data_IF_677210272930
#
_entry.id   IF_677210272930
#
_cell.length_a   1.000
_cell.length_b   1.000
_cell.length_c   1.000
_cell.angle_alpha   90.00
_cell.angle_beta   90.00
_cell.angle_gamma   90.00
#
_symmetry.space_group_name_H-M   'P 1'
#
loop_
_entity.id
_entity.type
_entity.pdbx_description
1 polymer ?
#
# COMPACT_ATOMS: atom_id res chain seq x y z
N UNK A 1 -16.34 15.12 -14.30
CA UNK A 1 -14.84 14.36 -14.06
C UNK A 1 -14.33 14.34 -12.52
N UNK A 2 -13.86 13.27 -12.45
CA UNK A 2 -13.36 12.70 -11.24
C UNK A 2 -11.97 13.02 -11.05
N UNK A 3 -11.30 14.84 -10.45
CA UNK A 3 -10.48 14.79 -10.37
C UNK A 3 -8.87 14.23 -9.22
N UNK A 4 -8.09 13.20 -10.33
CA UNK A 4 -7.56 12.13 -9.35
C UNK A 4 -6.77 13.52 -8.70
N UNK A 5 -6.32 13.20 -7.54
CA UNK A 5 -5.22 14.44 -6.99
C UNK A 5 -4.07 13.01 -5.98
N UNK A 6 -2.56 13.51 -6.17
CA UNK A 6 -1.75 13.24 -5.23
C UNK A 6 -1.06 14.08 -4.62
N UNK A 7 -0.36 14.33 -3.31
CA UNK A 7 0.37 14.78 -3.17
C UNK A 7 1.87 14.65 -3.41
N UNK A 8 2.69 15.26 -3.40
CA UNK A 8 4.04 15.01 -3.64
C UNK A 8 4.84 15.27 -3.17
N UNK A 9 6.11 15.07 -2.34
CA UNK A 9 7.07 15.85 -2.10
C UNK A 9 7.98 16.53 -2.94
N UNK A 10 8.19 18.20 -2.66
CA UNK A 10 9.23 19.14 -2.76
C UNK A 10 10.35 18.63 -4.01
N UNK A 11 10.69 17.81 -2.88
CA UNK A 11 12.67 16.60 -3.34
C UNK A 11 12.17 16.05 -4.35
N UNK A 12 10.84 15.54 -5.14
CA UNK A 12 10.50 14.25 -5.72
C UNK A 12 10.40 15.39 -7.38
N UNK A 13 10.03 16.42 -7.21
CA UNK A 13 10.34 17.41 -8.51
C UNK A 13 11.36 17.07 -9.71
N UNK A 14 12.54 16.40 -8.63
CA UNK A 14 13.83 16.11 -10.20
C UNK A 14 13.61 14.90 -11.15
N UNK A 15 12.42 14.08 -10.44
CA UNK A 15 12.01 12.75 -11.33
C UNK A 15 10.63 13.06 -12.57
N UNK A 16 11.41 12.16 -13.14
CA UNK A 16 10.24 12.23 -14.27
C UNK A 16 8.58 11.50 -13.95
N UNK A 17 8.55 11.10 -12.77
CA UNK A 17 6.91 10.64 -11.79
C UNK A 17 6.22 11.83 -12.32
N UNK A 18 6.36 13.10 -11.71
CA UNK A 18 5.50 13.88 -11.75
C UNK A 18 4.86 13.86 -13.34
N UNK A 19 5.77 14.57 -14.49
CA UNK A 19 5.71 14.93 -15.71
C UNK A 19 4.79 13.68 -16.74
N UNK A 20 4.78 12.43 -16.26
CA UNK A 20 3.93 11.14 -16.78
C UNK A 20 2.89 11.29 -15.80
N UNK A 21 2.77 11.52 -14.63
CA UNK A 21 1.52 11.79 -13.70
C UNK A 21 0.68 12.55 -14.23
N UNK A 22 1.15 13.90 -14.60
CA UNK A 22 0.55 15.47 -15.25
C UNK A 22 -0.34 14.55 -16.62
N UNK A 23 0.97 13.79 -17.47
CA UNK A 23 0.42 13.93 -18.73
C UNK A 23 -0.79 12.46 -18.67
N UNK A 24 -1.03 12.09 -17.64
CA UNK A 24 -2.21 10.69 -17.66
C UNK A 24 -3.50 11.81 -16.90
N UNK A 25 -3.74 13.49 -16.69
CA UNK A 25 -4.07 14.26 -15.56
C UNK A 25 -4.28 13.92 -14.65
N UNK A 26 -3.67 13.63 -13.51
CA UNK A 26 -3.52 13.35 -12.36
C UNK A 26 -3.11 15.02 -12.22
N UNK A 27 -4.11 15.36 -11.32
CA UNK A 27 -3.80 16.78 -10.42
C UNK A 27 -2.60 16.71 -9.31
N UNK A 28 -1.54 17.12 -9.29
CA UNK A 28 -0.27 16.80 -8.76
C UNK A 28 0.14 17.86 -7.64
N UNK A 29 -0.72 17.82 -6.73
CA UNK A 29 -0.07 19.26 -5.87
C UNK A 29 1.57 18.77 -5.01
N UNK A 30 2.02 19.55 -5.49
CA UNK A 30 3.41 19.86 -4.68
C UNK A 30 3.59 20.43 -2.82
N UNK A 31 3.77 20.02 -2.09
CA UNK A 31 4.36 20.14 -0.52
C UNK A 31 5.69 19.74 -0.16
N UNK A 32 5.89 20.09 0.53
CA UNK A 32 7.09 19.83 1.57
C UNK A 32 6.58 18.93 2.46
N UNK A 33 7.16 17.65 2.67
CA UNK A 33 6.26 16.52 3.10
C UNK A 33 7.19 16.23 4.49
N UNK A 34 7.04 15.44 5.79
CA UNK A 34 7.89 14.55 6.55
C UNK A 34 7.91 13.47 6.31
N UNK A 35 7.18 12.46 6.08
CA UNK A 35 7.24 11.41 5.58
C UNK A 35 6.36 11.34 3.93
N UNK A 36 7.40 9.83 3.53
CA UNK A 36 7.17 9.51 2.08
C UNK A 36 7.40 10.31 0.90
N UNK A 37 7.53 10.13 -0.56
CA UNK A 37 7.63 10.84 -1.48
C UNK A 37 6.31 11.43 -1.71
N UNK A 38 4.94 10.68 -2.12
CA UNK A 38 3.69 10.42 -2.62
C UNK A 38 2.79 10.19 -1.19
N UNK A 39 1.91 11.21 -1.28
CA UNK A 39 0.87 10.48 -0.63
C UNK A 39 -0.60 10.60 -1.59
N UNK A 40 -1.29 9.15 -1.35
CA UNK A 40 -2.29 9.16 -2.63
C UNK A 40 -3.61 9.05 -1.82
N UNK A 41 -3.76 8.59 -0.38
CA UNK A 41 -4.26 8.67 0.08
C UNK A 41 -4.51 8.40 1.77
N UNK A 42 -5.43 8.94 2.83
CA UNK A 42 -5.07 8.98 4.16
C UNK A 42 -4.70 7.85 4.76
N UNK A 43 -4.28 6.50 4.40
CA UNK A 43 -3.82 5.44 4.77
C UNK A 43 -2.91 4.85 3.94
N UNK A 44 -2.56 5.67 2.60
CA UNK A 44 -1.21 5.40 1.50
C UNK A 44 -0.19 6.30 1.80
N UNK A 45 0.92 5.96 2.61
CA UNK A 45 2.24 6.79 1.93
C UNK A 45 2.78 6.10 1.07
N UNK A 46 3.67 6.47 0.22
CA UNK A 46 4.24 6.04 -0.67
C UNK A 46 5.74 6.39 -0.54
N UNK A 47 6.71 5.67 -0.23
CA UNK A 47 8.46 5.60 -0.34
C UNK A 47 8.79 5.42 -1.57
N UNK A 48 9.79 5.83 -2.70
CA UNK A 48 9.97 5.44 -4.12
C UNK A 48 11.53 5.37 -3.62
N UNK A 49 11.98 4.31 -4.11
CA UNK A 49 13.61 4.51 -3.89
C UNK A 49 13.99 3.22 -5.00
N UNK A 50 15.58 3.88 -5.40
CA UNK A 50 16.10 2.99 -6.05
C UNK A 50 16.72 1.80 -5.56
N UNK A 51 16.71 0.43 -6.26
CA UNK A 51 17.88 -0.24 -5.92
C UNK A 51 18.60 -0.05 -4.83
N UNK A 52 19.49 0.87 -5.50
CA UNK A 52 21.18 1.22 -4.98
C UNK A 52 20.52 2.03 -4.09
N UNK A 53 19.22 3.07 -3.41
CA UNK A 53 19.45 3.29 -2.13
C UNK A 53 18.66 2.55 -1.54
N UNK A 54 17.92 1.72 -1.78
CA UNK A 54 17.11 0.66 -1.06
C UNK A 54 18.71 -0.16 -0.05
N UNK A 55 19.31 -0.77 -1.08
CA UNK A 55 20.80 -1.40 -0.65
C UNK A 55 21.81 -0.14 0.49
N UNK A 56 22.23 0.66 0.01
CA UNK A 56 22.48 1.77 0.71
C UNK A 56 21.48 2.08 2.22
N UNK A 57 20.46 2.46 2.11
CA UNK A 57 19.45 2.39 3.56
C UNK A 57 19.44 1.78 4.26
N UNK A 58 19.80 0.04 4.24
CA UNK A 58 19.91 -1.12 4.52
C UNK A 58 21.45 -1.11 5.24
N UNK A 59 22.49 -0.73 4.15
CA UNK A 59 23.80 -0.60 4.47
C UNK A 59 23.86 0.46 5.86
N UNK A 60 23.25 1.61 5.95
CA UNK A 60 23.40 2.89 6.78
C UNK A 60 22.19 2.93 7.81
N UNK A 61 21.49 1.69 7.75
CA UNK A 61 20.80 0.90 8.81
C UNK A 61 19.49 2.31 8.96
N UNK A 62 19.22 2.84 7.96
CA UNK A 62 18.16 4.17 7.75
C UNK A 62 16.71 3.72 7.44
N UNK A 63 16.58 2.74 6.73
CA UNK A 63 15.50 1.93 5.86
C UNK A 63 14.96 1.98 6.71
N UNK A 64 15.08 1.20 7.69
CA UNK A 64 13.99 0.72 9.56
C UNK A 64 13.48 1.94 10.02
N UNK A 65 14.50 3.01 10.00
CA UNK A 65 13.84 4.85 10.49
C UNK A 65 12.79 5.17 9.84
N UNK A 66 12.83 5.29 8.24
CA UNK A 66 12.07 5.26 7.22
C UNK A 66 10.52 4.59 7.43
N UNK A 67 10.61 3.40 7.83
CA UNK A 67 9.52 2.26 7.53
C UNK A 67 8.75 2.83 8.76
N UNK A 68 9.43 2.70 9.91
CA UNK A 68 8.86 3.12 11.33
C UNK A 68 8.01 4.34 11.63
N UNK A 69 8.83 5.01 11.01
CA UNK A 69 8.07 6.85 10.72
C UNK A 69 6.55 6.95 9.83
N UNK A 70 6.61 6.20 8.63
CA UNK A 70 5.73 5.67 7.83
C UNK A 70 4.55 5.01 8.76
N UNK A 71 4.64 3.71 9.38
CA UNK A 71 3.68 2.87 9.71
C UNK A 71 3.37 3.84 11.50
N UNK A 72 3.55 5.09 11.26
CA UNK A 72 2.41 6.02 12.88
C UNK A 72 1.70 6.87 12.05
N UNK A 73 1.97 7.39 10.56
CA UNK A 73 0.98 7.61 9.86
C UNK A 73 0.12 7.23 8.93
N UNK A 74 0.75 6.20 8.22
CA UNK A 74 -0.10 5.38 7.65
C UNK A 74 -0.35 3.89 7.92
N UNK A 75 -1.64 3.16 7.52
CA UNK A 75 -1.99 2.31 7.80
C UNK A 75 -1.62 1.40 6.70
N UNK A 76 -1.52 1.63 5.78
CA UNK A 76 -1.13 0.78 4.27
C UNK A 76 0.54 1.61 3.39
N UNK A 77 1.66 1.86 4.66
CA UNK A 77 2.74 2.31 3.43
C UNK A 77 3.22 1.57 2.83
N UNK A 78 3.58 2.16 1.34
CA UNK A 78 4.03 1.31 0.33
C UNK A 78 5.61 1.82 -0.12
N UNK A 79 6.55 0.78 -0.30
CA UNK A 79 7.63 1.44 -0.96
C UNK A 79 7.36 0.62 -2.68
N UNK A 80 7.88 1.55 -3.02
CA UNK A 80 8.02 1.99 -4.74
C UNK A 80 9.61 1.38 -4.61
N UNK A 81 10.27 0.16 -4.94
CA UNK A 81 11.27 -0.22 -5.53
C UNK A 81 11.47 -0.21 -6.69
N UNK A 82 12.71 0.96 -7.66
CA UNK A 82 12.68 1.01 -8.93
C UNK A 82 13.91 0.38 -9.99
N UNK A 83 14.20 -0.03 -10.46
CA UNK A 83 15.22 -1.03 -11.03
C UNK A 83 15.17 -2.34 -11.17
N UNK A 84 16.55 -3.30 -11.92
CA UNK A 84 16.16 -4.65 -12.18
C UNK A 84 16.78 -5.27 -11.18
N UNK A 85 16.09 -6.21 -10.03
CA UNK A 85 16.13 -6.85 -9.24
C UNK A 85 17.82 -7.47 -9.43
N UNK A 86 18.20 -7.99 -10.13
CA UNK A 86 19.18 -8.35 -10.26
C UNK A 86 20.56 -7.83 -10.22
N UNK A 87 20.38 -6.49 -10.22
CA UNK A 87 21.53 -5.31 -9.79
C UNK A 87 21.30 -5.51 -7.91
N UNK A 88 20.18 -5.84 -7.41
CA UNK A 88 20.38 -6.23 -6.06
C UNK A 88 21.83 -6.46 -5.36
N UNK A 89 21.88 -7.91 -5.95
CA UNK A 89 22.94 -8.87 -5.78
C UNK A 89 24.55 -8.43 -6.26
N UNK A 90 24.70 -7.32 -6.94
CA UNK A 90 26.13 -6.68 -7.79
C UNK A 90 26.86 -6.19 -6.39
N UNK A 91 26.18 -5.86 -5.33
CA UNK A 91 26.78 -5.38 -4.08
C UNK A 91 27.27 -6.50 -3.67
N UNK A 92 28.91 -6.53 -3.08
CA UNK A 92 29.43 -7.21 -3.04
C UNK A 92 29.80 -7.12 -0.96
N UNK A 93 28.56 -5.84 -0.46
CA UNK A 93 28.54 -5.95 0.66
C UNK A 93 27.11 -6.67 1.32
N UNK A 94 26.35 -7.30 0.28
CA UNK A 94 25.13 -7.28 1.09
C UNK A 94 24.64 -9.14 0.14
N UNK A 95 24.28 -9.83 1.08
CA UNK A 95 24.24 -11.41 0.72
C UNK A 95 22.85 -11.18 0.31
N UNK A 96 22.22 -12.89 -0.52
CA UNK A 96 20.56 -12.53 -1.02
C UNK A 96 20.01 -13.08 0.52
N UNK A 97 20.70 -13.89 1.25
CA UNK A 97 20.15 -13.86 2.46
C UNK A 97 19.48 -12.68 3.35
N UNK A 98 20.07 -11.58 3.11
CA UNK A 98 19.92 -10.17 4.21
C UNK A 98 18.75 -9.70 3.48
N UNK A 99 18.74 -9.73 2.18
CA UNK A 99 17.76 -9.03 0.97
C UNK A 99 16.75 -9.60 1.30
N UNK A 100 16.46 -11.29 1.54
CA UNK A 100 15.35 -11.89 1.61
C UNK A 100 14.80 -11.85 3.01
N UNK A 101 15.59 -11.44 4.17
CA UNK A 101 15.28 -11.65 5.56
C UNK A 101 14.66 -9.78 5.95
N UNK A 102 15.41 -8.87 4.93
CA UNK A 102 14.77 -7.52 4.85
C UNK A 102 13.50 -7.40 4.43
N UNK A 103 13.17 -8.29 3.01
CA UNK A 103 11.85 -8.06 2.57
C UNK A 103 10.61 -9.15 3.25
N UNK A 104 11.38 -10.26 4.16
CA UNK A 104 10.49 -10.68 5.32
C UNK A 104 9.83 -9.65 6.49
N UNK A 105 11.01 -8.98 6.79
CA UNK A 105 10.93 -8.50 8.26
C UNK A 105 10.00 -7.31 7.61
N UNK A 106 10.07 -6.44 6.74
CA UNK A 106 9.19 -5.70 6.11
C UNK A 106 7.73 -5.97 5.63
N UNK A 107 7.23 -7.26 5.77
CA UNK A 107 6.60 -8.30 4.80
C UNK A 107 5.41 -8.02 6.59
N UNK A 108 6.39 -8.49 7.52
CA UNK A 108 6.01 -8.91 8.82
C UNK A 108 5.22 -7.60 9.60
N UNK A 109 6.37 -6.59 9.21
CA UNK A 109 5.57 -4.68 9.64
C UNK A 109 4.78 -4.21 9.10
N UNK A 110 3.66 -5.15 8.33
CA UNK A 110 2.80 -4.67 7.57
C UNK A 110 3.15 -3.58 6.16
N UNK A 111 4.25 -3.46 5.93
CA UNK A 111 4.56 -2.56 4.43
C UNK A 111 4.60 -3.59 3.35
N UNK A 112 3.76 -2.30 2.36
CA UNK A 112 3.65 -3.57 1.25
C UNK A 112 4.56 -2.87 0.17
N UNK A 113 5.29 -3.97 -0.40
CA UNK A 113 6.53 -3.73 -1.43
C UNK A 113 6.27 -4.16 -2.63
N UNK A 114 6.16 -2.93 -4.17
CA UNK A 114 5.94 -3.10 -5.07
C UNK A 114 7.66 -3.15 -6.18
N UNK A 115 7.76 -4.02 -7.36
CA UNK A 115 9.20 -3.66 -7.64
C UNK A 115 8.47 -3.43 -9.19
N UNK A 116 8.85 -2.19 -10.04
CA UNK A 116 8.77 -1.33 -11.12
C UNK A 116 10.71 -1.22 -11.35
N UNK A 117 10.40 -1.09 -13.22
CA UNK A 117 11.19 -1.13 -13.93
C UNK A 117 12.03 0.22 -14.06
N UNK A 118 11.33 1.20 -13.71
CA UNK A 118 11.51 2.46 -14.16
C UNK A 118 10.74 3.54 -13.47
N UNK A 119 10.84 5.10 -13.39
CA UNK A 119 10.41 6.41 -13.49
C UNK A 119 8.73 6.38 -14.10
N UNK A 120 8.88 5.25 -15.26
CA UNK A 120 7.31 5.94 -15.92
C UNK A 120 6.45 4.64 -15.21
N UNK A 121 6.98 3.33 -15.16
CA UNK A 121 6.40 2.51 -15.09
C UNK A 121 6.43 2.68 -13.09
N UNK A 122 6.13 3.40 -12.37
CA UNK A 122 5.98 4.07 -10.89
C UNK A 122 5.00 5.00 -11.05
N UNK A 123 4.76 6.16 -11.80
CA UNK A 123 3.55 6.85 -12.37
C UNK A 123 2.46 6.11 -12.61
N UNK A 124 2.60 4.91 -13.95
CA UNK A 124 1.43 4.47 -14.42
C UNK A 124 0.95 3.34 -12.83
N UNK A 125 1.91 2.63 -12.46
CA UNK A 125 1.18 2.24 -10.96
C UNK A 125 0.86 2.97 -10.14
N UNK A 126 1.07 4.24 -9.82
CA UNK A 126 0.38 5.14 -9.33
C UNK A 126 -0.47 5.68 -9.61
N UNK A 127 -0.67 6.26 -10.61
CA UNK A 127 -2.30 6.02 -11.52
C UNK A 127 -2.82 5.42 -11.59
N UNK A 128 -2.67 3.50 -11.39
CA UNK A 128 -3.32 3.00 -11.19
C UNK A 128 -4.13 2.58 -10.19
N UNK A 129 -3.29 2.78 -8.94
CA UNK A 129 -3.54 3.01 -7.63
C UNK A 129 -4.69 3.96 -7.19
N UNK A 130 -4.34 4.91 -7.79
CA UNK A 130 -5.33 6.10 -7.39
C UNK A 130 -6.89 6.02 -7.77
N UNK A 131 -6.54 5.22 -9.88
CA UNK A 131 -8.32 5.29 -10.09
C UNK A 131 -8.88 4.26 -9.09
N UNK A 132 -8.26 3.38 -8.59
CA UNK A 132 -8.69 2.15 -8.31
C UNK A 132 -9.30 2.15 -6.82
N UNK A 133 -8.42 3.45 -5.87
CA UNK A 133 -8.98 3.55 -4.56
C UNK A 133 -10.07 4.56 -4.85
N UNK A 134 -10.11 5.72 -6.01
CA UNK A 134 -10.93 6.28 -6.03
C UNK A 134 -12.58 5.82 -6.58
N UNK A 135 -12.46 4.75 -7.42
CA UNK A 135 -13.22 3.82 -7.71
C UNK A 135 -14.29 2.89 -6.88
N UNK A 136 -13.12 2.58 -5.76
CA UNK A 136 -13.53 1.90 -4.67
C UNK A 136 -14.01 2.75 -3.76
N UNK A 137 -14.20 3.82 -4.12
CA UNK A 137 -14.53 4.81 -2.65
C UNK A 137 -16.21 4.66 -3.21
N UNK A 138 -16.46 5.00 -4.62
CA UNK A 138 -17.65 4.97 -4.98
C UNK A 138 -18.27 4.07 -5.24
N UNK A 139 -17.71 2.85 -4.94
CA UNK A 139 -18.25 1.97 -4.44
C UNK A 139 -18.76 1.38 -2.98
N UNK A 140 -17.85 2.06 -2.06
CA UNK A 140 -18.08 2.14 -1.00
C UNK A 140 -18.88 2.92 -0.15
N UNK A 141 -19.76 3.62 -0.76
CA UNK A 141 -21.13 4.55 -1.15
C UNK A 141 -22.11 3.75 -1.65
N UNK A 142 -21.92 2.76 -2.27
CA UNK A 142 -22.89 2.14 -2.38
C UNK A 142 -21.99 0.87 -2.26
N UNK A 143 -22.58 0.17 -1.26
CA UNK A 143 -22.36 -1.20 -0.48
C UNK A 143 -23.96 -2.05 -0.33
N UNK A 144 -25.26 -1.91 -1.50
CA UNK A 144 -25.69 -2.91 -0.87
C UNK A 144 -25.35 -4.01 -0.09
N UNK A 145 -25.78 -4.40 1.18
CA UNK A 145 -25.12 -5.48 2.42
C UNK A 145 -24.85 -6.50 2.04
N UNK A 146 -25.02 -7.36 0.52
CA UNK A 146 -24.80 -8.54 0.43
C UNK A 146 -23.20 -8.70 -0.40
N UNK A 147 -22.61 -8.26 -0.27
CA UNK A 147 -21.11 -8.45 -0.97
C UNK A 147 -19.58 -7.61 0.19
N UNK A 148 -20.24 -8.15 1.32
CA UNK A 148 -18.89 -7.97 2.13
C UNK A 148 -19.15 -9.31 3.00
N UNK A 149 -18.28 -10.38 2.22
CA UNK A 149 -18.32 -11.70 2.38
C UNK A 149 -17.55 -12.33 3.99
N UNK A 150 -18.29 -12.49 4.67
CA UNK A 150 -17.74 -13.21 5.55
C UNK A 150 -17.94 -14.67 4.64
N UNK A 151 -16.30 -15.48 5.30
CA UNK A 151 -15.80 -16.56 4.22
C UNK A 151 -17.06 -17.29 4.00
N UNK A 152 -17.10 -17.06 2.57
CA UNK A 152 -18.24 -18.14 2.01
C UNK A 152 -18.30 -19.56 3.33
N UNK A 153 -19.53 -19.98 3.79
CA UNK A 153 -19.52 -21.39 4.25
C UNK A 153 -21.02 -21.17 4.90
N UNK A 154 -21.63 -22.03 4.13
CA UNK A 154 -23.40 -22.49 5.03
C UNK A 154 -24.31 -21.72 4.42
N UNK A 155 -25.44 -22.28 3.18
CA UNK A 155 -26.17 -21.88 2.91
C UNK A 155 -27.89 -22.38 3.14
N UNK A 156 -27.76 -22.39 4.37
CA UNK A 156 -28.94 -23.00 4.85
C UNK A 156 -29.55 -22.01 5.88
N UNK A 157 -31.00 -21.99 6.02
CA UNK A 157 -31.64 -21.41 6.81
C UNK A 157 -31.47 -21.06 8.36
N UNK A 158 -30.51 -22.22 8.98
CA UNK A 158 -30.96 -22.74 9.64
C UNK A 158 -28.91 -21.72 10.47
N UNK A 159 -28.22 -21.88 9.09
CA UNK A 159 -27.18 -20.80 9.91
C UNK A 159 -27.25 -19.48 9.39
N UNK A 160 -28.70 -18.83 8.92
CA UNK A 160 -29.12 -17.29 9.34
C UNK A 160 -29.76 -17.10 10.61
N UNK A 161 -30.49 -18.19 10.95
CA UNK A 161 -31.54 -18.59 11.88
C UNK A 161 -30.53 -18.30 13.08
N UNK A 162 -29.08 -18.96 13.26
CA UNK A 162 -28.25 -19.17 14.44
C UNK A 162 -27.67 -17.96 14.42
N UNK A 163 -27.16 -17.12 13.51
CA UNK A 163 -26.53 -15.75 13.05
C UNK A 163 -27.25 -14.57 13.74
N UNK A 164 -28.25 -14.83 13.47
CA UNK A 164 -29.63 -13.54 14.26
C UNK A 164 -29.66 -13.93 15.51
N UNK A 165 -30.00 -15.41 16.21
CA UNK A 165 -29.99 -15.37 17.56
C UNK A 165 -28.62 -15.31 18.07
N UNK A 166 -27.44 -15.07 17.64
CA UNK A 166 -26.26 -14.85 18.50
C UNK A 166 -25.82 -13.18 18.25
N UNK A 167 -26.38 -12.77 17.53
CA UNK A 167 -26.68 -11.11 17.91
C UNK A 167 -27.02 -10.22 18.58
N UNK A 168 -28.16 -11.11 19.36
CA UNK A 168 -28.51 -10.70 21.09
C UNK A 168 -27.58 -10.48 22.01
N UNK A 169 -27.15 -9.72 22.84
CA UNK A 169 -26.32 -9.21 23.42
C UNK A 169 -26.30 -10.27 24.94
N UNK A 170 -25.61 -11.20 25.45
CA UNK A 170 -25.60 -12.31 26.10
C UNK A 170 -25.59 -13.65 25.50
N UNK A 171 -25.74 -13.78 24.54
CA UNK A 171 -26.07 -15.18 23.70
C UNK A 171 -24.77 -15.47 22.43
N UNK A 172 -24.52 -16.39 23.01
CA UNK A 172 -23.18 -16.88 22.07
C UNK A 172 -23.81 -17.98 20.93
N UNK A 173 -22.47 -17.73 19.78
CA UNK A 173 -22.74 -19.04 18.90
C UNK A 173 -23.36 -20.31 19.02
N UNK A 174 -22.59 -20.66 20.17
CA UNK A 174 -22.60 -22.25 20.86
C UNK A 174 -23.94 -22.21 21.61
N UNK A 175 -24.42 -21.13 22.35
CA UNK A 175 -25.64 -21.07 22.31
C UNK A 175 -27.02 -20.92 21.73
N UNK A 176 -26.77 -20.22 20.86
CA UNK A 176 -27.89 -20.47 19.42
C UNK A 176 -27.89 -21.81 18.56
N UNK A 177 -27.22 -22.86 18.68
CA UNK A 177 -27.10 -23.64 17.87
C UNK A 177 -28.14 -24.96 18.79
N UNK A 178 -27.46 -24.51 20.11
CA UNK A 178 -29.03 -25.90 20.94
C UNK A 178 -30.11 -25.47 21.13
#
# INVERSE_FOLDING_TARGET
MNEYIVLVDDREKKSKVLDYLRKMGIKVLINRMEIGDYIISKDIVVERKTIDDLVNSLIDKRLFEQVRNMLKYSTRPLIIVEGNLSNIYKYRKITPHQILGLFSTLLLMGVNIVFVRNEEETAYFLYSLIKKINTNKEKREWISPTKIGHRKGGRSIWDAQVNLISSIPGISREMAIR
#
